data_IF_036139162809
#
_entry.id   IF_036139162809
#
_cell.length_a   1.000
_cell.length_b   1.000
_cell.length_c   1.000
_cell.angle_alpha   90.00
_cell.angle_beta   90.00
_cell.angle_gamma   90.00
#
_symmetry.space_group_name_H-M   'P 1'
#
loop_
_entity.id
_entity.type
_entity.pdbx_description
1 polymer ?
#
# COMPACT_ATOMS: atom_id res chain seq x y z
N UNK A 1 -16.44 -38.00 -16.79
CA UNK A 1 -15.63 -36.80 -16.42
C UNK A 1 -14.34 -38.05 -15.53
N UNK A 2 -13.26 -38.13 -16.11
CA UNK A 2 -12.19 -39.25 -15.44
C UNK A 2 -11.99 -38.74 -14.36
N UNK A 3 -11.65 -39.76 -13.51
CA UNK A 3 -11.23 -39.15 -11.60
C UNK A 3 -10.08 -38.69 -11.72
N UNK A 4 -9.08 -38.99 -12.68
CA UNK A 4 -7.77 -38.38 -12.28
C UNK A 4 -7.95 -36.76 -12.98
N UNK A 5 -8.54 -35.90 -13.56
CA UNK A 5 -9.30 -35.13 -14.25
C UNK A 5 -9.71 -34.18 -13.08
N UNK A 6 -10.25 -34.57 -12.37
CA UNK A 6 -10.86 -34.05 -11.02
C UNK A 6 -10.00 -33.72 -10.16
N UNK A 7 -9.17 -34.99 -9.47
CA UNK A 7 -8.21 -34.24 -8.43
C UNK A 7 -6.88 -33.67 -9.19
N UNK A 8 -6.45 -33.66 -10.83
CA UNK A 8 -5.51 -32.73 -11.13
C UNK A 8 -5.78 -31.26 -10.78
N UNK A 9 -7.34 -31.06 -11.39
CA UNK A 9 -8.15 -29.28 -10.93
C UNK A 9 -8.21 -29.53 -9.56
N UNK A 10 -8.57 -30.25 -8.53
CA UNK A 10 -8.42 -30.13 -7.12
C UNK A 10 -6.92 -29.40 -6.90
N UNK A 11 -5.68 -30.31 -6.97
CA UNK A 11 -4.73 -29.83 -6.63
C UNK A 11 -4.09 -28.27 -7.07
N UNK A 12 -4.37 -28.30 -8.28
CA UNK A 12 -3.92 -27.06 -9.17
C UNK A 12 -5.11 -25.50 -8.26
N UNK A 13 -6.11 -26.17 -7.74
CA UNK A 13 -6.71 -25.38 -7.11
C UNK A 13 -6.28 -25.03 -5.15
N UNK A 14 -5.94 -26.43 -4.83
CA UNK A 14 -5.26 -26.06 -3.95
C UNK A 14 -4.05 -25.09 -3.51
N UNK A 15 -3.27 -25.38 -4.48
CA UNK A 15 -1.84 -25.08 -4.84
C UNK A 15 -2.20 -23.47 -5.29
N UNK A 16 -2.76 -23.08 -5.61
CA UNK A 16 -3.39 -21.34 -6.49
C UNK A 16 -4.51 -21.08 -5.23
N UNK A 17 -5.00 -21.12 -4.45
CA UNK A 17 -5.40 -20.51 -2.97
C UNK A 17 -4.24 -20.78 -1.81
N UNK A 18 -3.32 -21.70 -1.97
CA UNK A 18 -1.89 -21.60 -1.16
C UNK A 18 -1.23 -20.72 -1.24
N UNK A 19 -0.74 -20.68 -2.81
CA UNK A 19 0.18 -19.57 -3.29
C UNK A 19 -0.65 -18.02 -3.28
N UNK A 20 -2.29 -18.18 -3.19
CA UNK A 20 -2.56 -16.57 -3.01
C UNK A 20 -2.40 -16.25 -1.53
N UNK A 21 -2.52 -17.28 -0.43
CA UNK A 21 -3.04 -16.95 1.08
C UNK A 21 -1.88 -16.92 1.36
N UNK A 22 -0.54 -17.89 0.96
CA UNK A 22 0.87 -17.29 1.71
C UNK A 22 1.76 -16.68 0.85
N UNK A 23 1.50 -15.86 -0.01
CA UNK A 23 2.03 -14.67 -0.69
C UNK A 23 1.28 -13.41 -0.80
N UNK A 24 0.08 -12.97 -0.46
CA UNK A 24 -0.26 -12.05 0.23
C UNK A 24 0.19 -11.48 1.06
N UNK A 25 1.65 -10.97 1.20
CA UNK A 25 2.00 -9.86 2.15
C UNK A 25 1.83 -8.32 1.74
N UNK A 26 0.68 -8.18 1.57
CA UNK A 26 0.33 -7.26 1.11
C UNK A 26 0.38 -6.54 2.86
N UNK A 27 1.28 -5.40 3.09
CA UNK A 27 1.26 -5.03 4.69
C UNK A 27 0.13 -4.26 4.71
N UNK A 28 -0.54 -4.95 5.41
CA UNK A 28 -2.24 -4.82 6.06
C UNK A 28 -1.38 -4.13 7.53
N UNK A 29 -1.50 -2.67 7.49
CA UNK A 29 -0.83 -2.33 8.56
C UNK A 29 -2.34 -1.67 9.33
N UNK A 30 -2.38 -1.26 10.54
CA UNK A 30 -3.25 -1.19 11.57
C UNK A 30 -3.70 0.38 11.37
N UNK A 31 -3.94 0.75 12.24
CA UNK A 31 -4.41 2.32 12.34
C UNK A 31 -4.18 3.18 11.45
N UNK A 32 -5.24 2.63 10.45
CA UNK A 32 -5.37 3.10 8.94
C UNK A 32 -5.55 5.04 9.49
N UNK A 33 -5.34 5.87 8.73
CA UNK A 33 -5.73 6.97 8.50
C UNK A 33 -6.00 7.78 7.11
N UNK A 34 -7.23 8.20 6.59
CA UNK A 34 -7.10 8.60 5.61
C UNK A 34 -7.57 10.26 5.00
N UNK A 35 -7.00 10.75 4.16
CA UNK A 35 -7.13 12.00 3.79
C UNK A 35 -7.44 12.14 2.37
N UNK A 36 -8.70 13.01 1.81
CA UNK A 36 -8.69 13.42 0.44
C UNK A 36 -7.70 14.47 0.28
N UNK A 37 -7.24 14.37 -1.11
CA UNK A 37 -6.55 15.60 -1.66
C UNK A 37 -7.46 16.78 -1.56
N UNK A 38 -6.57 18.18 -1.89
CA UNK A 38 -7.86 19.07 -1.70
C UNK A 38 -8.65 19.74 -3.29
N UNK A 39 -8.14 19.05 -4.17
CA UNK A 39 -9.14 18.53 -5.59
C UNK A 39 -9.61 17.30 -5.83
N UNK A 40 -9.78 16.21 -4.40
CA UNK A 40 -10.64 15.70 -4.60
C UNK A 40 -10.25 14.11 -5.30
N UNK A 41 -9.05 14.13 -6.36
CA UNK A 41 -8.88 13.49 -6.77
C UNK A 41 -8.50 11.90 -6.48
N UNK A 42 -7.56 12.40 -5.32
CA UNK A 42 -6.66 11.34 -4.51
C UNK A 42 -7.31 11.11 -3.04
N UNK A 43 -6.91 9.71 -3.03
CA UNK A 43 -7.31 9.07 -1.16
C UNK A 43 -5.43 8.99 -0.36
N UNK A 44 -4.54 10.14 0.32
CA UNK A 44 -3.61 9.37 0.81
C UNK A 44 -4.00 8.17 1.58
N UNK A 45 -3.60 7.22 2.32
CA UNK A 45 -4.11 6.14 3.37
C UNK A 45 -2.50 6.12 3.85
N UNK A 46 -2.61 6.24 4.89
CA UNK A 46 -0.86 5.32 6.35
C UNK A 46 -1.84 4.34 7.17
N UNK A 47 -0.83 3.86 6.96
CA UNK A 47 -1.10 2.75 8.05
C UNK A 47 0.16 2.81 9.08
N UNK A 48 -0.10 1.90 10.39
CA UNK A 48 0.71 1.23 10.90
C UNK A 48 1.56 0.27 10.46
N UNK A 49 2.64 -0.07 10.29
CA UNK A 49 2.97 -1.89 10.31
C UNK A 49 4.12 -2.04 11.44
N UNK A 50 4.38 -1.54 12.14
CA UNK A 50 5.19 -1.68 13.49
C UNK A 50 5.17 -0.52 14.75
N UNK A 51 4.81 -1.14 15.99
CA UNK A 51 4.81 0.83 16.92
C UNK A 51 6.56 -0.05 17.61
N UNK A 52 7.31 1.73 17.67
CA UNK A 52 8.26 1.51 18.21
C UNK A 52 8.09 2.36 19.42
N UNK A 53 7.81 2.38 20.40
CA UNK A 53 8.13 2.89 21.32
C UNK A 53 9.23 3.88 21.88
N UNK A 54 8.85 5.55 21.76
CA UNK A 54 10.18 6.49 21.67
C UNK A 54 11.50 6.68 20.96
N UNK A 55 10.75 6.15 19.69
CA UNK A 55 11.77 6.11 18.57
C UNK A 55 10.36 5.73 17.19
N UNK A 56 11.37 5.67 16.10
CA UNK A 56 10.39 5.67 14.47
C UNK A 56 9.51 4.34 14.68
N UNK A 57 8.67 4.34 14.63
CA UNK A 57 7.51 2.94 14.28
C UNK A 57 7.39 3.59 12.49
N UNK A 58 7.32 2.33 11.82
CA UNK A 58 7.16 1.77 10.84
C UNK A 58 5.91 2.15 9.97
N UNK A 59 5.82 2.33 8.90
CA UNK A 59 4.55 2.47 8.33
C UNK A 59 4.32 2.14 6.99
N UNK A 60 3.27 2.51 6.50
CA UNK A 60 2.77 2.22 4.61
C UNK A 60 2.13 3.12 4.51
N UNK A 61 2.23 4.02 3.82
CA UNK A 61 1.64 5.01 2.72
C UNK A 61 1.58 4.53 1.64
N UNK A 62 0.30 4.87 0.92
CA UNK A 62 -0.60 4.86 0.28
C UNK A 62 -1.19 5.97 -0.52
N UNK A 63 -1.00 6.16 -1.98
CA UNK A 63 -2.37 7.01 -2.33
C UNK A 63 -2.93 5.85 -3.70
N UNK A 64 -3.91 6.39 -3.49
CA UNK A 64 -5.10 5.48 -4.09
C UNK A 64 -6.04 6.75 -5.23
N UNK A 65 -6.43 6.51 -6.38
CA UNK A 65 -7.67 7.23 -7.31
C UNK A 65 -9.12 7.21 -6.42
N UNK A 66 -9.01 8.63 -5.89
CA UNK A 66 -10.34 8.79 -5.44
C UNK A 66 -11.57 7.88 -5.80
N UNK A 67 -11.81 7.91 -7.43
CA UNK A 67 -12.76 7.69 -7.92
C UNK A 67 -13.07 5.99 -8.08
N UNK A 68 -11.90 4.98 -8.37
CA UNK A 68 -11.55 3.64 -8.98
C UNK A 68 -11.17 3.42 -7.07
N UNK A 69 -10.78 3.85 -6.56
CA UNK A 69 -10.09 2.89 -5.42
C UNK A 69 -8.49 2.29 -5.86
N UNK A 70 -7.89 2.81 -7.00
CA UNK A 70 -6.69 1.92 -7.90
C UNK A 70 -5.69 2.09 -6.94
N UNK A 71 -5.04 1.98 -6.27
CA UNK A 71 -3.67 2.10 -5.65
C UNK A 71 -2.51 2.26 -6.85
N UNK A 72 -2.18 4.00 -6.54
CA UNK A 72 -1.67 4.91 -7.64
C UNK A 72 0.06 4.32 -7.16
N UNK A 73 0.40 4.64 -5.86
CA UNK A 73 1.75 4.93 -5.30
C UNK A 73 1.67 4.17 -3.89
N UNK A 74 2.39 3.26 -3.18
CA UNK A 74 2.96 2.68 -1.98
C UNK A 74 4.25 3.05 -1.57
N UNK A 75 4.69 3.52 -0.70
CA UNK A 75 5.59 3.46 0.04
C UNK A 75 6.00 3.19 1.80
N UNK A 76 6.77 2.53 2.03
CA UNK A 76 6.83 1.91 3.46
C UNK A 76 8.04 2.94 4.02
N UNK A 77 8.02 3.31 4.89
CA UNK A 77 8.55 4.70 5.73
C UNK A 77 8.59 4.51 7.08
N UNK A 78 9.39 4.93 7.60
CA UNK A 78 9.76 4.74 9.32
C UNK A 78 9.74 6.59 9.72
N UNK A 79 9.16 6.80 10.67
CA UNK A 79 8.78 8.36 11.28
C UNK A 79 8.32 8.19 12.79
N UNK A 80 8.85 8.99 13.68
CA UNK A 80 8.11 9.53 15.04
C UNK A 80 6.99 10.23 15.46
N UNK A 81 6.95 11.08 13.99
CA UNK A 81 5.62 11.93 14.01
C UNK A 81 4.62 11.57 12.43
N UNK A 82 4.49 10.49 12.55
CA UNK A 82 3.28 10.16 11.40
C UNK A 82 2.06 11.24 11.28
N UNK A 83 1.84 11.70 9.41
CA UNK A 83 0.75 12.96 9.27
C UNK A 83 0.58 12.89 8.27
N UNK A 84 -0.51 13.14 7.48
CA UNK A 84 -0.72 13.29 6.14
C UNK A 84 -0.74 14.72 5.53
N UNK A 85 -0.07 14.72 4.86
CA UNK A 85 0.03 16.60 4.53
C UNK A 85 0.27 16.49 2.99
N UNK A 86 -0.93 17.64 2.20
CA UNK A 86 -0.80 17.28 0.54
C UNK A 86 -0.31 19.11 0.47
N UNK A 87 0.89 19.02 -0.14
CA UNK A 87 1.41 20.42 -0.75
C UNK A 87 0.91 20.76 -2.11
N UNK A 88 1.00 22.08 -2.48
CA UNK A 88 -0.02 22.78 -3.87
C UNK A 88 0.67 22.75 -4.82
N UNK A 89 2.24 22.06 -5.12
CA UNK A 89 2.54 21.61 -6.08
C UNK A 89 2.78 20.40 -6.00
N UNK A 90 1.17 19.91 -5.79
CA UNK A 90 1.44 18.78 -6.40
C UNK A 90 2.18 17.20 -5.63
N UNK A 91 3.05 17.44 -4.72
CA UNK A 91 3.43 16.01 -3.64
C UNK A 91 2.81 16.41 -2.48
N UNK A 92 2.82 15.03 -1.74
CA UNK A 92 2.32 14.80 -0.40
C UNK A 92 3.72 14.44 -0.05
N UNK A 93 3.33 14.08 1.42
CA UNK A 93 4.03 13.54 2.92
C UNK A 93 3.09 12.91 3.77
N UNK A 94 3.48 11.84 4.02
CA UNK A 94 3.53 11.08 5.46
C UNK A 94 3.58 11.09 5.94
N UNK A 95 4.68 11.92 6.46
CA UNK A 95 5.44 12.55 8.08
C UNK A 95 5.86 13.89 7.98
N UNK A 96 5.83 14.81 9.47
CA UNK A 96 6.32 15.70 9.17
C UNK A 96 7.97 16.21 9.71
N UNK A 97 8.35 14.68 9.90
CA UNK A 97 10.08 14.20 10.47
C UNK A 97 10.14 12.93 9.98
N UNK A 98 11.40 12.62 10.27
CA UNK A 98 11.85 11.32 9.65
C UNK A 98 12.57 11.15 8.40
N UNK A 99 12.47 10.35 8.02
CA UNK A 99 13.32 9.73 6.20
C UNK A 99 12.66 10.18 5.30
N UNK A 100 12.99 11.11 4.47
CA UNK A 100 12.94 11.33 3.06
C UNK A 100 11.55 10.05 2.26
N UNK A 101 11.57 9.23 2.91
CA UNK A 101 11.03 8.13 2.26
C UNK A 101 9.29 8.34 2.13
N UNK A 102 9.01 9.16 2.91
CA UNK A 102 7.30 9.37 3.49
C UNK A 102 6.91 10.24 2.17
N UNK A 103 7.60 10.89 0.92
CA UNK A 103 7.04 12.00 0.20
C UNK A 103 6.68 10.59 -1.22
N UNK A 104 5.77 11.54 -1.71
CA UNK A 104 5.09 10.90 -3.20
C UNK A 104 4.90 12.19 -4.08
N UNK A 105 5.78 11.95 -5.04
CA UNK A 105 5.19 13.71 -6.03
C UNK A 105 3.78 12.65 -6.88
N UNK A 106 2.34 13.70 -7.48
CA UNK A 106 1.89 13.52 -8.13
C UNK A 106 1.79 14.19 -9.28
N UNK A 107 1.53 13.71 -10.40
CA UNK A 107 0.60 12.43 -10.50
C UNK A 107 1.94 11.05 -10.78
N UNK A 108 1.66 10.20 -9.85
CA UNK A 108 2.22 9.23 -9.66
C UNK A 108 2.96 8.52 -11.16
N UNK A 109 4.10 8.15 -11.12
CA UNK A 109 5.09 7.69 -12.10
C UNK A 109 4.07 6.17 -12.67
N UNK A 110 4.15 6.26 -13.91
CA UNK A 110 4.14 4.61 -14.67
C UNK A 110 4.55 3.79 -14.08
N UNK A 111 5.76 3.87 -13.12
CA UNK A 111 6.47 2.65 -12.79
C UNK A 111 5.91 2.53 -11.37
N UNK A 112 5.66 3.76 -10.50
CA UNK A 112 4.85 3.51 -9.35
C UNK A 112 3.60 2.93 -9.17
N UNK A 113 3.16 3.22 -10.13
CA UNK A 113 0.82 2.77 -10.88
C UNK A 113 1.93 1.27 -10.97
N UNK A 114 2.68 0.80 -11.45
CA UNK A 114 3.24 -0.92 -11.84
C UNK A 114 3.72 -1.12 -10.16
N UNK A 115 4.25 -0.39 -9.38
CA UNK A 115 4.81 -1.41 -8.56
C UNK A 115 3.59 -1.46 -6.99
N UNK A 116 3.15 -0.20 -7.08
CA UNK A 116 1.91 -0.30 -6.47
C UNK A 116 0.83 -1.29 -6.83
N UNK A 117 0.95 -2.01 -7.70
CA UNK A 117 0.23 -2.98 -8.55
C UNK A 117 0.89 -4.51 -8.61
N UNK A 118 2.30 -4.24 -8.15
CA UNK A 118 2.46 -6.07 -7.62
C UNK A 118 1.91 -6.54 -6.38
N UNK A 119 1.52 -7.86 -6.65
CA UNK A 119 1.16 -8.71 -4.72
C UNK A 119 2.85 -8.59 -4.64
N UNK A 120 3.07 -8.08 -2.99
CA UNK A 120 4.38 -7.64 -2.46
C UNK A 120 4.68 -9.61 -1.83
N UNK A 121 5.98 -9.88 -2.62
CA UNK A 121 6.00 -11.20 -2.28
C UNK A 121 6.64 -11.45 -0.60
#
# INVERSE_FOLDING_TARGET
MKPILKRVVLCAAVVGVLYFSLFDTTQHGTECHKLTSPNGIYIAERCLLQWVPGGDSKYVGRVLDAKSGKKLAQHTFSTPEPTILWFVDGTMSFSTGGDDDAFITLPASTWDKLLAARPHL
#
